data_IF_128562505907
#
_entry.id   IF_128562505907
#
_cell.length_a   1.000
_cell.length_b   1.000
_cell.length_c   1.000
_cell.angle_alpha   90.00
_cell.angle_beta   90.00
_cell.angle_gamma   90.00
#
_symmetry.space_group_name_H-M   'P 1'
#
loop_
_entity.id
_entity.type
_entity.pdbx_description
1 polymer ?
#
# COMPACT_ATOMS: atom_id res chain seq x y z
N UNK A 1 -6.56 -4.94 32.20
CA UNK A 1 -6.39 -5.10 30.96
C UNK A 1 -6.16 -6.78 30.65
N UNK A 2 -7.96 -6.92 29.84
CA UNK A 2 -7.55 -8.20 29.25
C UNK A 2 -6.95 -8.61 28.61
N UNK A 3 -6.56 -9.95 28.27
CA UNK A 3 -5.52 -9.98 26.94
C UNK A 3 -5.73 -9.71 25.52
N UNK A 4 -7.09 -8.98 25.47
CA UNK A 4 -7.58 -9.00 24.20
C UNK A 4 -7.18 -7.33 23.70
N UNK A 5 -7.07 -6.67 25.41
CA UNK A 5 -6.78 -4.91 25.24
C UNK A 5 -5.13 -5.20 25.03
N UNK A 6 -4.83 -5.79 25.14
CA UNK A 6 -2.89 -5.60 24.53
C UNK A 6 -2.72 -6.03 23.18
N UNK A 7 -3.18 -6.86 23.02
CA UNK A 7 -3.29 -7.04 21.58
C UNK A 7 -3.68 -5.63 20.57
N UNK A 8 -4.59 -5.40 20.83
CA UNK A 8 -5.39 -3.82 20.23
C UNK A 8 -4.00 -3.26 20.36
N UNK A 9 -3.64 -3.20 21.33
CA UNK A 9 -3.02 -1.98 22.19
C UNK A 9 -1.31 -1.85 21.14
N UNK A 10 -0.92 -3.06 21.09
CA UNK A 10 0.40 -4.10 20.88
C UNK A 10 0.13 -3.85 18.77
N UNK A 11 -1.50 -3.95 18.11
CA UNK A 11 -1.51 -3.74 16.84
C UNK A 11 -1.39 -2.49 16.50
N UNK A 12 -1.61 -1.43 17.31
CA UNK A 12 -2.51 0.15 17.12
C UNK A 12 -0.54 0.68 16.93
N UNK A 13 0.28 0.28 17.94
CA UNK A 13 2.00 0.80 17.97
C UNK A 13 2.67 0.38 16.62
N UNK A 14 2.43 -1.01 16.59
CA UNK A 14 3.18 -1.76 15.55
C UNK A 14 2.75 -0.73 14.34
N UNK A 15 1.84 -0.52 13.61
CA UNK A 15 0.67 0.21 12.67
C UNK A 15 1.72 1.74 12.85
N UNK A 16 1.51 2.40 14.28
CA UNK A 16 2.40 3.64 13.81
C UNK A 16 3.94 3.89 13.56
N UNK A 17 4.56 2.84 14.11
CA UNK A 17 5.47 2.64 13.80
C UNK A 17 6.10 2.36 12.29
N UNK A 18 5.52 1.70 11.63
CA UNK A 18 5.30 1.24 10.34
C UNK A 18 4.68 2.71 9.23
N UNK A 19 3.75 3.18 9.60
CA UNK A 19 3.49 4.52 9.62
C UNK A 19 4.63 5.49 9.43
N UNK A 20 5.32 5.63 10.68
CA UNK A 20 6.59 6.66 10.93
C UNK A 20 7.67 6.21 9.69
N UNK A 21 8.26 5.11 9.80
CA UNK A 21 8.95 4.74 8.60
C UNK A 21 8.84 5.02 7.71
N UNK A 22 7.38 4.54 6.99
CA UNK A 22 7.23 4.21 5.87
C UNK A 22 6.75 5.94 4.83
N UNK A 23 6.25 6.48 5.71
CA UNK A 23 5.82 8.04 4.91
C UNK A 23 6.73 8.52 4.48
N UNK A 24 7.97 8.93 5.65
CA UNK A 24 9.26 9.75 4.97
C UNK A 24 9.76 8.73 3.52
N UNK A 25 10.09 7.59 3.84
CA UNK A 25 9.95 7.06 2.28
C UNK A 25 9.78 6.84 1.15
N UNK A 26 8.02 6.79 1.30
CA UNK A 26 7.19 6.87 0.09
C UNK A 26 7.42 8.50 -0.14
N UNK A 27 7.58 9.89 0.35
CA UNK A 27 7.97 11.04 0.49
C UNK A 27 8.98 11.45 -0.15
N UNK A 28 10.34 10.73 0.06
CA UNK A 28 11.07 11.18 -0.42
C UNK A 28 11.23 10.19 -1.93
N UNK A 29 11.06 9.18 -2.63
CA UNK A 29 10.77 8.23 -3.94
C UNK A 29 10.03 9.07 -4.86
N UNK A 30 9.21 9.74 -4.24
CA UNK A 30 8.08 10.69 -5.16
C UNK A 30 8.11 12.11 -5.22
N UNK A 31 8.89 12.42 -4.05
CA UNK A 31 9.16 14.35 -4.47
C UNK A 31 10.27 14.73 -5.03
N UNK A 32 11.30 13.45 -4.62
CA UNK A 32 12.63 13.35 -5.20
C UNK A 32 12.90 13.41 -6.71
N UNK A 33 12.99 14.33 -7.61
CA UNK A 33 13.32 14.21 -9.09
C UNK A 33 14.14 12.82 -9.50
N UNK A 34 15.17 13.06 -8.74
CA UNK A 34 16.58 12.20 -9.08
C UNK A 34 16.02 10.77 -8.49
N UNK A 35 15.14 10.49 -7.79
CA UNK A 35 15.42 8.75 -6.96
C UNK A 35 14.19 8.35 -8.19
N UNK A 36 13.21 8.98 -9.18
CA UNK A 36 12.25 8.59 -9.71
C UNK A 36 12.64 7.92 -11.32
N UNK A 37 13.75 8.05 -11.68
CA UNK A 37 14.41 7.14 -12.87
C UNK A 37 14.22 6.01 -12.68
N UNK A 38 14.64 5.38 -11.41
CA UNK A 38 14.91 4.26 -11.09
C UNK A 38 13.86 3.48 -10.98
N UNK A 39 12.91 2.71 -11.62
CA UNK A 39 11.83 1.64 -11.48
C UNK A 39 11.97 0.67 -10.18
N UNK A 40 13.12 0.35 -9.99
CA UNK A 40 13.16 -0.31 -8.71
C UNK A 40 12.43 0.36 -7.02
N UNK A 41 12.91 1.45 -7.36
CA UNK A 41 12.47 2.50 -6.19
C UNK A 41 10.79 2.75 -6.28
N UNK A 42 10.63 2.90 -7.49
CA UNK A 42 8.39 3.40 -7.92
C UNK A 42 8.39 2.02 -6.60
N UNK A 43 8.60 1.05 -7.70
CA UNK A 43 7.96 -0.66 -6.92
C UNK A 43 8.07 -0.74 -5.69
N UNK A 44 8.98 -0.02 -4.76
CA UNK A 44 9.56 0.16 -3.59
C UNK A 44 8.64 0.97 -2.97
N UNK A 45 8.76 1.77 -3.72
CA UNK A 45 7.79 3.53 -3.14
C UNK A 45 6.36 2.37 -2.94
N UNK A 46 5.63 1.77 -4.28
CA UNK A 46 4.45 1.61 -3.99
C UNK A 46 3.67 -0.07 -2.99
N UNK A 47 5.26 -0.56 -2.88
CA UNK A 47 4.97 -1.33 -1.73
C UNK A 47 4.79 -0.63 -0.28
N UNK A 48 5.57 0.57 -0.10
CA UNK A 48 5.43 1.27 1.23
C UNK A 48 4.45 2.01 1.49
N UNK A 49 3.79 2.48 0.32
CA UNK A 49 2.22 2.88 0.33
C UNK A 49 1.08 1.84 -0.13
N UNK A 50 1.63 0.60 0.24
CA UNK A 50 0.36 -0.20 0.59
C UNK A 50 0.53 -0.88 1.86
N UNK A 51 1.99 -0.48 2.26
CA UNK A 51 2.17 -1.03 3.85
C UNK A 51 1.72 0.60 4.98
N UNK A 52 2.01 1.27 4.17
CA UNK A 52 1.61 3.24 4.67
C UNK A 52 -0.62 2.37 5.18
N UNK A 53 -1.21 2.34 4.08
CA UNK A 53 -2.59 1.77 4.15
C UNK A 53 -3.08 0.70 4.87
N UNK A 54 -2.06 -0.12 5.14
CA UNK A 54 -2.57 -1.28 5.86
C UNK A 54 -2.23 -0.81 7.55
N UNK A 55 -0.99 -0.18 7.59
CA UNK A 55 -1.01 -0.12 8.92
C UNK A 55 -2.09 1.13 9.44
N UNK A 56 -2.24 1.64 8.63
CA UNK A 56 -3.25 2.69 9.06
C UNK A 56 -5.25 1.96 9.28
N UNK A 57 -5.05 1.15 8.76
CA UNK A 57 -6.14 0.29 8.70
C UNK A 57 -6.23 -0.22 10.67
N UNK A 58 -5.10 -0.59 10.47
CA UNK A 58 -4.65 -1.58 12.34
C UNK A 58 -5.13 -0.39 13.03
N UNK A 59 -4.31 1.02 12.69
CA UNK A 59 -4.29 2.09 13.98
C UNK A 59 -5.70 2.48 13.89
N UNK A 60 -6.63 2.52 12.87
CA UNK A 60 -8.00 2.89 13.09
C UNK A 60 -8.55 1.50 13.66
N UNK A 61 -8.51 0.81 13.59
CA UNK A 61 -8.96 -0.62 13.91
C UNK A 61 -8.94 -0.47 15.57
N UNK A 62 -7.90 -0.49 16.07
CA UNK A 62 -7.65 -0.42 17.21
C UNK A 62 -8.12 0.74 17.98
N UNK A 63 -7.72 1.74 17.80
CA UNK A 63 -8.65 2.65 18.30
C UNK A 63 -9.83 2.71 18.24
N UNK A 64 -10.89 2.61 17.39
CA UNK A 64 -12.16 2.63 17.38
C UNK A 64 -12.14 1.60 18.75
N UNK A 65 -11.46 0.27 18.42
CA UNK A 65 -11.98 -0.84 19.68
C UNK A 65 -11.73 -0.26 20.93
N UNK A 66 -10.60 0.36 20.93
CA UNK A 66 -10.15 0.93 22.43
C UNK A 66 -11.53 1.61 22.90
N UNK A 67 -12.21 2.55 21.80
CA UNK A 67 -13.30 3.22 21.89
C UNK A 67 -14.60 2.78 22.39
N UNK A 68 -14.97 1.85 21.83
CA UNK A 68 -16.19 1.20 21.81
C UNK A 68 -15.80 0.15 23.38
N UNK A 69 -14.88 0.09 23.77
CA UNK A 69 -14.26 -0.81 25.02
C UNK A 69 -14.97 0.22 26.13
N UNK A 70 -13.96 1.20 25.88
CA UNK A 70 -14.16 2.68 27.24
C UNK A 70 -15.81 2.96 27.26
N UNK A 71 -16.76 2.77 26.21
CA UNK A 71 -17.60 2.83 26.19
C UNK A 71 -18.76 1.74 26.73
N UNK A 72 -18.01 1.02 27.25
CA UNK A 72 -19.35 -0.49 27.52
C UNK A 72 -19.92 -0.73 26.17
N UNK A 73 -19.66 -0.64 25.23
CA UNK A 73 -20.76 -0.90 24.23
C UNK A 73 -20.39 -1.83 23.22
N UNK A 74 -19.04 -2.58 23.65
CA UNK A 74 -18.44 -4.06 22.66
C UNK A 74 -18.99 -5.19 22.60
N UNK A 75 -20.51 -4.85 23.06
CA UNK A 75 -21.36 -6.40 22.84
C UNK A 75 -22.97 -6.09 22.32
N UNK A 76 -22.52 -4.45 21.62
CA UNK A 76 -24.39 -3.98 21.20
C UNK A 76 -23.93 -4.66 19.57
N UNK A 77 -25.32 -5.21 19.22
CA UNK A 77 -25.16 -5.41 17.90
C UNK A 77 -25.51 -4.71 16.96
N UNK A 78 -24.52 -4.52 15.84
CA UNK A 78 -24.73 -3.19 14.80
C UNK A 78 -25.23 -4.21 13.95
N UNK A 79 -26.07 -2.87 13.15
CA UNK A 79 -26.40 -3.42 11.70
C UNK A 79 -25.03 -4.06 10.59
N UNK A 80 -25.45 -5.32 9.80
CA UNK A 80 -24.24 -5.54 9.53
C UNK A 80 -23.78 -4.69 8.31
N UNK A 81 -24.49 -3.72 7.91
CA UNK A 81 -24.12 -2.60 7.11
C UNK A 81 -22.92 -1.81 7.17
N UNK A 82 -23.66 -1.32 8.88
CA UNK A 82 -22.63 -0.76 9.42
C UNK A 82 -21.49 -0.89 9.89
N UNK A 83 -21.18 -1.96 9.87
CA UNK A 83 -20.06 -2.63 10.20
C UNK A 83 -19.68 -2.71 8.87
N UNK A 84 -19.60 -3.46 8.24
CA UNK A 84 -19.02 -3.16 6.61
C UNK A 84 -18.44 -2.14 5.71
N UNK A 85 -19.48 -0.70 6.35
CA UNK A 85 -18.93 0.76 6.12
C UNK A 85 -17.83 1.29 6.60
N UNK A 86 -17.80 0.92 7.53
CA UNK A 86 -16.68 1.34 8.77
C UNK A 86 -15.19 1.65 8.17
N UNK A 87 -14.68 3.12 8.15
CA UNK A 87 -13.53 3.08 7.49
C UNK A 87 -12.43 2.06 7.44
N UNK A 88 -11.96 1.52 8.89
CA UNK A 88 -11.23 0.73 8.96
C UNK A 88 -10.98 -0.93 7.94
N UNK A 89 -12.06 -1.08 7.81
CA UNK A 89 -12.96 -2.29 7.21
C UNK A 89 -12.69 -1.88 5.83
N UNK A 90 -13.15 -0.60 5.00
CA UNK A 90 -13.07 -0.69 4.00
C UNK A 90 -11.48 -0.65 3.86
N UNK A 91 -10.62 0.22 4.47
CA UNK A 91 -8.75 0.04 4.03
C UNK A 91 -8.04 -1.03 4.20
N UNK A 92 -8.60 -2.16 5.20
CA UNK A 92 -8.43 -3.36 5.34
C UNK A 92 -8.58 -4.11 3.94
N UNK A 93 -9.88 -3.82 3.48
CA UNK A 93 -10.34 -4.87 1.67
C UNK A 93 -9.28 -4.13 1.02
N UNK A 94 -8.59 -3.13 0.71
CA UNK A 94 -8.27 -2.13 -0.28
C UNK A 94 -6.56 -2.50 0.08
N UNK A 95 -5.87 -2.58 1.36
CA UNK A 95 -4.78 -2.76 1.99
C UNK A 95 -4.09 -3.75 2.03
N UNK A 96 -4.92 -5.24 1.73
CA UNK A 96 -4.62 -6.49 1.56
C UNK A 96 -4.45 -6.88 0.37
N UNK A 97 -5.35 -6.55 -0.86
CA UNK A 97 -5.24 -6.35 -2.17
C UNK A 97 -3.76 -5.42 -2.65
N UNK A 98 -4.24 -4.25 -2.05
CA UNK A 98 -2.81 -3.76 -2.92
C UNK A 98 -1.00 -4.07 -1.88
N UNK A 99 -1.28 -4.39 -1.23
CA UNK A 99 0.42 -5.31 -0.50
C UNK A 99 0.55 -6.71 -1.13
N UNK A 100 -0.96 -7.39 -1.62
CA UNK A 100 -0.42 -8.72 -2.30
C UNK A 100 -0.35 -8.12 -3.77
N UNK A 101 -0.99 -7.50 -4.71
CA UNK A 101 -0.30 -7.26 -6.07
C UNK A 101 1.00 -6.74 -6.12
N UNK A 102 1.69 -5.43 -5.20
CA UNK A 102 2.42 -5.00 -5.16
C UNK A 102 3.59 -5.91 -5.05
N UNK A 103 3.90 -7.09 -3.71
CA UNK A 103 4.27 -7.76 -3.46
C UNK A 103 4.78 -9.09 -5.10
N UNK A 104 3.27 -9.56 -5.42
CA UNK A 104 3.47 -9.85 -6.49
C UNK A 104 4.43 -9.34 -7.47
N UNK A 105 3.89 -7.93 -8.40
CA UNK A 105 4.91 -7.42 -9.02
C UNK A 105 6.39 -7.15 -8.60
N UNK A 106 6.49 -6.81 -7.38
CA UNK A 106 7.95 -6.81 -6.75
C UNK A 106 8.79 -8.48 -8.10
N UNK A 107 8.20 -9.24 -7.10
CA UNK A 107 8.64 -10.95 -7.29
C UNK A 107 8.47 -11.18 -8.63
N UNK A 108 7.62 -10.40 -9.59
CA UNK A 108 7.73 -10.79 -10.94
C UNK A 108 9.30 -9.88 -11.72
N UNK A 109 9.41 -8.52 -11.12
CA UNK A 109 10.46 -7.84 -11.78
C UNK A 109 12.02 -8.05 -11.32
N UNK A 110 11.96 -8.98 -9.76
CA UNK A 110 13.36 -9.69 -9.66
C UNK A 110 13.47 -10.90 -10.17
N UNK A 111 11.94 -12.05 -11.11
CA UNK A 111 12.17 -13.28 -11.59
C UNK A 111 12.80 -12.75 -13.47
N UNK A 112 11.97 -11.66 -13.27
CA UNK A 112 12.99 -11.46 -15.17
C UNK A 112 14.05 -10.96 -15.50
N UNK A 113 14.53 -9.69 -13.90
CA UNK A 113 16.10 -9.64 -13.94
C UNK A 113 17.00 -11.52 -13.94
N UNK A 114 16.20 -12.07 -13.37
CA UNK A 114 17.34 -13.02 -13.11
C UNK A 114 17.41 -13.67 -14.29
N UNK A 115 16.22 -14.49 -14.97
CA UNK A 115 16.31 -14.91 -16.08
C UNK A 115 16.45 -14.48 -17.28
N UNK A 116 16.52 -13.16 -17.40
CA UNK A 116 17.07 -12.16 -18.66
C UNK A 116 17.62 -11.44 -18.49
N UNK A 117 19.10 -11.20 -17.93
CA UNK A 117 19.68 -9.65 -17.28
C UNK A 117 19.68 -8.55 -18.32
N UNK A 118 20.54 -9.35 -19.53
CA UNK A 118 20.62 -8.71 -21.28
C UNK A 118 19.81 -7.88 -21.41
N UNK A 119 18.56 -8.62 -21.45
CA UNK A 119 17.17 -7.92 -21.54
C UNK A 119 16.19 -7.07 -20.92
N UNK A 120 16.50 -7.22 -19.66
CA UNK A 120 15.86 -6.66 -18.65
C UNK A 120 16.69 -5.18 -18.58
N UNK A 121 18.32 -5.17 -18.64
CA UNK A 121 18.62 -3.71 -18.94
C UNK A 121 17.86 -2.89 -20.09
N UNK A 122 17.58 -3.41 -21.53
CA UNK A 122 17.40 -2.83 -22.06
C UNK A 122 15.80 -2.53 -22.10
N UNK A 123 14.71 -3.40 -21.71
CA UNK A 123 13.01 -3.20 -21.55
C UNK A 123 12.89 -2.62 -20.44
N UNK A 124 14.05 -2.30 -19.34
CA UNK A 124 13.89 -1.22 -18.14
C UNK A 124 14.35 -0.20 -18.23
N UNK A 125 15.20 -0.02 -19.09
CA UNK A 125 16.24 0.95 -19.19
C UNK A 125 15.32 2.41 -19.80
N UNK A 126 13.95 2.27 -20.02
CA UNK A 126 13.65 4.34 -20.81
C UNK A 126 12.47 4.28 -20.97
N UNK A 127 11.15 3.56 -21.15
CA UNK A 127 10.41 3.54 -21.79
C UNK A 127 8.61 3.31 -21.16
N UNK A 128 8.74 1.97 -20.39
CA UNK A 128 7.37 1.39 -19.83
C UNK A 128 7.18 2.13 -18.40
N UNK A 129 8.05 2.42 -17.39
CA UNK A 129 7.26 2.39 -16.42
C UNK A 129 6.31 3.88 -16.49
N UNK A 130 6.64 4.43 -16.65
CA UNK A 130 5.79 5.61 -16.91
C UNK A 130 4.22 4.85 -17.69
N UNK A 131 4.51 3.79 -19.06
CA UNK A 131 3.55 3.07 -19.52
C UNK A 131 2.35 2.19 -18.43
N UNK A 132 2.93 1.61 -17.75
CA UNK A 132 2.47 1.15 -16.14
C UNK A 132 1.44 1.82 -15.15
N UNK A 133 1.80 2.79 -15.04
CA UNK A 133 1.04 4.06 -14.10
C UNK A 133 0.62 4.81 -14.87
N UNK A 134 0.81 5.57 -16.08
CA UNK A 134 -0.15 6.41 -16.60
C UNK A 134 -0.91 5.37 -17.79
N UNK A 135 -0.77 4.44 -18.23
CA UNK A 135 -1.48 4.06 -19.01
C UNK A 135 -2.82 3.83 -19.67
N UNK A 136 -3.83 3.30 -18.23
CA UNK A 136 -5.04 3.07 -17.62
C UNK A 136 -5.66 4.41 -17.67
N UNK A 137 -4.94 5.40 -17.87
CA UNK A 137 -5.91 6.84 -17.20
C UNK A 137 -5.37 7.81 -18.80
N UNK A 138 -4.23 7.45 -19.30
CA UNK A 138 -4.05 8.32 -20.68
C UNK A 138 -4.44 7.45 -22.04
N UNK A 139 -4.69 6.78 -21.97
CA UNK A 139 -4.83 5.90 -23.58
C UNK A 139 -6.71 6.04 -23.84
N UNK A 140 -6.98 6.51 -23.24
CA UNK A 140 -8.66 7.48 -23.60
C UNK A 140 -8.46 8.62 -24.26
N UNK A 141 -6.62 9.10 -24.56
CA UNK A 141 -6.99 10.66 -25.36
C UNK A 141 -5.38 10.41 -26.18
N UNK A 142 -5.60 9.96 -27.16
CA UNK A 142 -4.58 9.15 -27.96
C UNK A 142 -3.73 10.23 -28.93
N UNK A 143 -2.43 9.82 -28.85
CA UNK A 143 -1.87 10.41 -30.02
C UNK A 143 -0.99 9.11 -30.71
N UNK A 144 -1.20 8.90 -32.08
CA UNK A 144 0.18 8.35 -32.76
C UNK A 144 1.65 9.55 -32.19
N UNK A 145 2.61 8.66 -32.31
CA UNK A 145 3.61 8.79 -32.90
C UNK A 145 4.32 8.23 -33.85
N UNK A 146 4.84 8.01 -34.78
CA UNK A 146 5.50 7.21 -36.15
C UNK A 146 6.78 7.43 -36.37
N UNK A 147 7.38 6.12 -36.57
CA UNK A 147 9.28 6.06 -36.91
C UNK A 147 9.82 5.83 -35.82
#
# INVERSE_FOLDING_TARGET
MSNDEIFMVVYSIIGCIVVFFNVPICFLIYFSKTLRPCKELILIGGLCLADTVQALANILSGIQRLVLYSQNQAFVPESSLRCYVEPFNVLFFFGYHLVGIMTMLVSADRLVAVLKPVQHEVICSRRNGIALTIGDSLASHGLKVKV
#
